data_IF_530378297519
#
_entry.id   IF_530378297519
#
_cell.length_a   1.000
_cell.length_b   1.000
_cell.length_c   1.000
_cell.angle_alpha   90.00
_cell.angle_beta   90.00
_cell.angle_gamma   90.00
#
_symmetry.space_group_name_H-M   'P 1'
#
loop_
_entity.id
_entity.type
_entity.pdbx_description
1 polymer ?
#
# COMPACT_ATOMS: atom_id res chain seq x y z
N UNK A 1 -1.24 11.86 20.16
CA UNK A 1 -0.57 10.89 19.84
C UNK A 1 -2.16 9.66 19.25
N UNK A 2 -2.51 10.20 17.99
CA UNK A 2 -3.82 9.26 17.92
C UNK A 2 -3.98 7.67 17.34
N UNK A 3 -2.81 7.01 17.24
CA UNK A 3 -2.23 5.63 16.98
C UNK A 3 -1.60 5.23 18.48
N UNK A 4 -1.52 5.73 19.43
CA UNK A 4 -0.35 5.41 20.30
C UNK A 4 -1.02 3.71 20.50
N UNK A 5 -0.17 3.13 20.28
CA UNK A 5 0.05 1.39 20.88
C UNK A 5 -0.77 0.54 19.76
N UNK A 6 -1.16 1.19 18.82
CA UNK A 6 -1.58 0.93 17.73
C UNK A 6 -0.82 -0.24 16.75
N UNK A 7 -0.97 -0.96 16.05
CA UNK A 7 -0.12 -1.53 15.25
C UNK A 7 -0.13 -2.06 13.87
N UNK A 8 0.68 -1.27 12.87
CA UNK A 8 0.08 -0.94 11.35
C UNK A 8 1.22 -1.89 10.48
N UNK A 9 0.78 -2.12 9.55
CA UNK A 9 1.45 -3.41 8.27
C UNK A 9 1.36 -2.13 7.50
N UNK A 10 2.54 -1.74 6.57
CA UNK A 10 2.65 -1.06 5.35
C UNK A 10 3.03 -1.66 4.51
N UNK A 11 2.21 -1.96 3.17
CA UNK A 11 2.62 -2.61 2.29
C UNK A 11 3.77 -1.17 1.52
N UNK A 12 4.61 -1.80 0.75
CA UNK A 12 5.39 -0.98 -0.39
C UNK A 12 5.93 0.48 0.77
N UNK A 13 5.91 0.01 2.00
CA UNK A 13 6.57 1.14 2.79
C UNK A 13 7.84 1.33 2.74
N UNK A 14 8.71 1.07 2.06
CA UNK A 14 10.06 1.16 1.67
C UNK A 14 10.38 2.64 1.25
N UNK A 15 9.67 3.14 0.74
CA UNK A 15 9.61 4.74 -0.42
C UNK A 15 8.01 5.50 -0.88
N UNK A 16 8.11 6.53 -0.78
CA UNK A 16 7.01 7.30 -1.31
C UNK A 16 6.43 7.23 -0.11
N UNK A 17 4.81 7.24 -1.15
CA UNK A 17 3.84 7.57 -0.03
C UNK A 17 3.35 6.42 1.18
N UNK A 18 4.03 4.81 0.60
CA UNK A 18 4.19 4.29 2.20
C UNK A 18 5.36 4.94 3.23
N UNK A 19 6.38 4.84 2.63
CA UNK A 19 7.37 5.09 3.52
C UNK A 19 6.87 6.55 4.62
N UNK A 20 6.22 7.67 3.74
CA UNK A 20 5.76 9.06 4.42
C UNK A 20 4.30 8.03 5.62
N UNK A 21 3.58 7.28 5.14
CA UNK A 21 2.77 7.32 5.51
C UNK A 21 3.29 6.25 7.06
N UNK A 22 4.34 5.44 6.93
CA UNK A 22 5.12 4.82 8.16
C UNK A 22 5.76 6.05 9.06
N UNK A 23 6.09 7.08 8.75
CA UNK A 23 6.87 8.29 8.89
C UNK A 23 5.49 8.79 9.96
N UNK A 24 4.76 8.91 9.50
CA UNK A 24 3.52 9.51 10.32
C UNK A 24 2.72 9.03 11.45
N UNK A 25 2.66 7.45 11.11
CA UNK A 25 2.48 6.65 12.01
C UNK A 25 3.11 6.25 13.18
N UNK A 26 4.46 6.37 12.96
CA UNK A 26 5.32 6.38 14.06
C UNK A 26 5.32 7.74 14.78
N UNK A 27 5.03 8.79 14.41
CA UNK A 27 5.33 9.87 15.26
C UNK A 27 3.85 10.24 15.81
N UNK A 28 2.42 9.58 15.17
CA UNK A 28 1.42 9.05 16.01
C UNK A 28 1.35 8.22 17.33
N UNK A 29 2.65 7.76 17.27
CA UNK A 29 2.48 6.22 18.33
C UNK A 29 2.57 5.14 18.18
N UNK A 30 1.86 4.39 16.46
CA UNK A 30 1.94 3.54 16.19
C UNK A 30 2.90 2.34 16.32
N UNK A 31 3.08 0.99 16.03
CA UNK A 31 4.32 0.24 16.01
C UNK A 31 4.12 -0.16 14.65
N UNK A 32 5.36 -0.23 13.72
CA UNK A 32 4.68 0.00 12.52
C UNK A 32 5.63 -1.04 11.76
N UNK A 33 5.79 -2.24 11.04
CA UNK A 33 5.60 -2.66 10.25
C UNK A 33 6.07 -2.66 8.69
N UNK A 34 7.22 -2.31 8.34
CA UNK A 34 7.42 -1.65 6.58
C UNK A 34 7.53 -3.37 5.60
N UNK A 35 6.81 -3.60 5.25
CA UNK A 35 6.92 -4.22 4.25
C UNK A 35 6.99 -3.63 2.96
N UNK A 36 8.60 -4.59 2.53
CA UNK A 36 9.45 -4.22 1.15
C UNK A 36 9.33 -5.05 0.31
N UNK A 37 9.40 -5.17 -0.98
CA UNK A 37 10.34 -6.17 -2.11
C UNK A 37 11.64 -6.94 -1.86
N UNK A 38 12.05 -6.73 -1.02
CA UNK A 38 13.53 -7.46 -0.44
C UNK A 38 13.56 -6.89 1.06
N UNK A 39 14.24 -7.68 1.46
CA UNK A 39 14.80 -7.83 2.99
C UNK A 39 15.87 -6.20 2.81
N UNK A 40 16.93 -5.90 2.39
CA UNK A 40 17.79 -5.00 2.15
C UNK A 40 17.28 -3.69 2.12
N UNK A 41 16.13 -3.57 1.06
CA UNK A 41 15.05 -2.37 1.11
C UNK A 41 13.88 -2.43 2.47
N UNK A 42 13.64 -3.25 3.25
CA UNK A 42 12.92 -3.27 4.59
C UNK A 42 13.96 -2.96 5.56
N UNK A 43 15.21 -3.28 5.49
CA UNK A 43 16.37 -2.90 6.90
C UNK A 43 16.55 -1.30 6.50
N UNK A 44 16.94 -0.76 5.08
CA UNK A 44 17.24 0.60 4.82
C UNK A 44 16.10 1.66 5.22
N UNK A 45 15.02 0.82 5.12
CA UNK A 45 13.77 1.57 5.57
C UNK A 45 13.09 1.99 7.03
N UNK A 46 13.62 1.10 7.83
CA UNK A 46 13.84 0.95 9.33
C UNK A 46 14.95 1.67 9.58
N UNK A 47 16.11 1.57 9.16
CA UNK A 47 17.23 2.49 9.76
C UNK A 47 17.15 3.80 9.14
N UNK A 48 16.34 4.49 8.33
CA UNK A 48 15.56 5.69 8.02
C UNK A 48 15.18 6.26 8.88
N UNK A 49 13.81 5.44 9.35
CA UNK A 49 12.37 5.73 10.13
C UNK A 49 13.44 5.78 11.26
N UNK A 50 13.79 4.91 11.60
CA UNK A 50 14.89 5.25 13.13
C UNK A 50 15.87 6.07 13.51
N UNK A 51 16.05 6.91 12.36
CA UNK A 51 17.14 8.01 12.28
C UNK A 51 15.90 9.44 12.83
N UNK A 52 14.79 9.33 12.45
CA UNK A 52 13.85 10.09 12.30
C UNK A 52 13.10 9.90 13.62
N UNK A 53 12.90 9.03 14.06
CA UNK A 53 11.95 8.21 15.43
C UNK A 53 12.78 7.31 15.88
N UNK A 54 14.27 7.56 16.87
CA UNK A 54 15.17 6.76 17.76
C UNK A 54 14.22 6.48 18.45
N UNK A 55 13.44 6.19 19.21
CA UNK A 55 12.72 5.49 20.42
C UNK A 55 11.22 4.83 19.29
N UNK A 56 11.12 4.86 18.32
CA UNK A 56 9.67 3.85 17.47
C UNK A 56 10.49 2.46 17.54
N UNK A 57 9.29 1.64 17.95
CA UNK A 57 8.68 0.79 17.41
C UNK A 57 8.08 -0.01 15.90
N UNK A 58 9.67 0.12 15.34
CA UNK A 58 9.79 0.14 13.87
C UNK A 58 10.51 -1.20 13.35
N UNK A 59 9.68 -2.05 12.45
CA UNK A 59 10.07 -3.58 11.73
C UNK A 59 10.27 -3.39 10.40
N UNK A 60 10.99 -4.27 9.52
CA UNK A 60 11.21 -4.62 8.01
C UNK A 60 10.70 -6.31 7.57
N UNK A 61 10.06 -6.23 7.09
CA UNK A 61 9.30 -7.19 6.62
C UNK A 61 9.53 -7.62 5.24
N UNK A 62 9.55 -8.84 4.09
CA UNK A 62 10.08 -8.70 3.01
C UNK A 62 9.05 -9.95 2.07
N UNK A 63 7.11 -9.94 2.62
CA UNK A 63 6.52 -10.95 2.22
C UNK A 63 6.49 -11.04 0.21
N UNK A 64 6.69 -12.01 -0.40
CA UNK A 64 5.63 -12.00 -1.69
C UNK A 64 4.77 -11.86 -1.50
N UNK A 65 4.21 -10.60 -1.95
CA UNK A 65 2.56 -10.44 -1.72
C UNK A 65 2.05 -11.08 -3.25
N UNK A 66 2.46 -12.22 -4.17
CA UNK A 66 1.76 -12.97 -5.02
C UNK A 66 1.56 -13.96 -4.05
N UNK A 67 2.28 -14.59 -3.14
CA UNK A 67 2.06 -15.91 -2.34
C UNK A 67 0.81 -15.62 -0.68
N UNK A 68 -0.26 -15.68 -0.99
CA UNK A 68 -0.54 -16.32 0.52
C UNK A 68 0.40 -16.27 1.75
N UNK A 69 0.90 -18.07 1.31
CA UNK A 69 1.82 -18.42 2.78
C UNK A 69 2.96 -17.42 3.07
N UNK A 70 4.06 -16.68 1.98
CA UNK A 70 4.87 -15.88 2.41
C UNK A 70 4.29 -15.02 3.11
N UNK A 71 3.04 -14.48 2.26
CA UNK A 71 2.63 -12.98 3.21
C UNK A 71 2.16 -13.61 4.76
N UNK A 72 1.41 -14.76 4.90
CA UNK A 72 0.99 -15.39 5.76
C UNK A 72 2.28 -15.31 7.12
N UNK A 73 3.11 -16.00 7.02
CA UNK A 73 4.41 -16.02 7.36
C UNK A 73 4.52 -14.80 8.28
N UNK A 74 5.15 -13.75 7.35
CA UNK A 74 5.67 -12.60 7.45
C UNK A 74 4.94 -11.72 8.41
N UNK A 75 3.84 -11.41 7.89
CA UNK A 75 2.57 -11.06 9.03
C UNK A 75 2.70 -11.67 10.29
N UNK A 76 2.64 -13.34 10.42
CA UNK A 76 2.90 -13.91 11.54
C UNK A 76 3.74 -13.05 12.37
N UNK A 77 4.77 -12.91 11.78
CA UNK A 77 6.12 -12.64 12.65
C UNK A 77 6.01 -11.31 13.27
N UNK A 78 5.54 -10.57 12.59
CA UNK A 78 4.59 -9.28 13.36
C UNK A 78 3.78 -9.25 14.64
N UNK A 79 3.01 -10.29 14.12
CA UNK A 79 1.91 -10.48 15.10
C UNK A 79 2.38 -11.09 16.35
N UNK A 80 3.19 -12.51 16.72
CA UNK A 80 4.48 -12.46 17.28
C UNK A 80 4.64 -11.42 17.88
N UNK A 81 5.64 -10.64 17.53
CA UNK A 81 6.10 -9.19 17.55
C UNK A 81 5.43 -8.28 18.70
N UNK A 82 4.62 -7.91 18.11
CA UNK A 82 3.85 -6.72 18.75
C UNK A 82 2.14 -7.47 19.46
N UNK A 83 2.04 -8.84 19.44
CA UNK A 83 0.87 -8.96 20.13
C UNK A 83 -0.68 -8.90 19.09
N UNK A 84 -0.47 -8.15 18.24
CA UNK A 84 -1.95 -7.90 17.46
C UNK A 84 -1.70 -7.06 15.87
N UNK A 85 -2.22 -7.16 15.14
CA UNK A 85 -2.25 -6.34 13.85
C UNK A 85 -3.62 -5.51 13.67
N UNK A 86 -3.24 -4.01 14.01
CA UNK A 86 -4.43 -3.18 13.93
C UNK A 86 -5.16 -2.18 12.43
N UNK A 87 -4.17 -2.35 11.84
CA UNK A 87 -4.04 -1.38 10.71
C UNK A 87 -3.26 -1.76 9.86
N UNK A 88 -3.99 -2.03 8.70
CA UNK A 88 -3.28 -2.57 7.13
C UNK A 88 -2.96 -1.65 6.16
N UNK A 89 -2.56 -1.34 5.73
CA UNK A 89 -2.47 -0.47 4.74
C UNK A 89 -1.29 -1.19 3.57
N UNK A 90 -2.71 -1.27 2.76
CA UNK A 90 -2.49 -1.99 1.47
C UNK A 90 -1.71 -0.88 -0.18
N UNK A 91 -0.60 -0.46 -0.07
CA UNK A 91 0.09 0.65 -0.30
C UNK A 91 1.36 0.04 -1.84
N UNK A 92 1.62 -0.65 -1.66
CA UNK A 92 2.74 -1.56 -2.46
C UNK A 92 1.85 -1.76 -3.92
N UNK A 93 2.70 -1.41 -5.07
CA UNK A 93 1.87 -1.48 -6.06
C UNK A 93 2.77 -0.88 -7.46
N UNK A 94 2.67 -1.63 -8.79
CA UNK A 94 3.16 -1.08 -9.57
C UNK A 94 2.43 -0.50 -11.04
N UNK A 95 3.07 0.76 -11.72
CA UNK A 95 2.19 1.25 -12.71
C UNK A 95 2.95 1.10 -14.09
N UNK A 96 2.36 1.38 -14.73
CA UNK A 96 3.09 1.23 -15.95
C UNK A 96 2.48 2.30 -17.33
N UNK A 97 2.89 2.24 -18.25
CA UNK A 97 2.58 2.63 -19.65
C UNK A 97 2.65 2.26 -20.85
N UNK A 98 2.92 0.75 -20.81
CA UNK A 98 2.77 0.04 -22.62
C UNK A 98 1.59 0.08 -23.26
N UNK A 99 1.65 0.45 -24.66
CA UNK A 99 0.70 0.64 -25.48
C UNK A 99 -0.55 -0.87 -25.20
N UNK A 100 -1.49 -0.90 -25.36
CA UNK A 100 -2.58 -2.29 -25.67
C UNK A 100 -1.80 -2.96 -26.50
N UNK A 101 -1.51 -2.50 -27.73
CA UNK A 101 -1.11 -2.97 -28.89
C UNK A 101 0.66 -4.13 -28.58
N UNK A 102 1.14 -3.52 -27.72
CA UNK A 102 2.52 -4.02 -26.98
C UNK A 102 2.61 -5.03 -26.30
N UNK A 103 1.24 -4.99 -24.81
CA UNK A 103 1.12 -5.56 -23.97
C UNK A 103 1.02 -6.86 -24.31
N UNK A 104 1.66 -7.38 -23.37
CA UNK A 104 1.46 -9.28 -22.79
C UNK A 104 1.03 -9.60 -21.96
N UNK A 105 0.74 -10.69 -21.87
CA UNK A 105 0.15 -11.46 -20.90
C UNK A 105 1.00 -11.43 -19.26
N UNK A 106 2.02 -11.29 -19.34
CA UNK A 106 2.90 -11.46 -17.98
C UNK A 106 3.25 -9.92 -17.88
N UNK A 107 3.23 -8.88 -18.70
CA UNK A 107 2.59 -7.95 -18.34
C UNK A 107 1.56 -7.42 -17.79
N UNK A 108 0.29 -8.30 -17.66
CA UNK A 108 -1.19 -8.07 -17.32
C UNK A 108 -0.65 -8.87 -15.82
N UNK A 109 -0.44 -9.94 -15.77
CA UNK A 109 0.11 -10.64 -15.20
C UNK A 109 0.98 -10.07 -13.73
N UNK A 110 1.80 -9.70 -13.94
CA UNK A 110 3.21 -8.91 -12.87
C UNK A 110 1.90 -7.41 -12.48
N UNK A 111 1.16 -7.06 -13.10
CA UNK A 111 0.49 -5.67 -12.68
C UNK A 111 -0.94 -6.31 -11.25
N UNK A 112 -1.57 -7.01 -11.84
CA UNK A 112 -2.42 -7.55 -11.66
C UNK A 112 -2.14 -8.47 -10.29
N UNK A 113 -1.08 -9.21 -10.36
CA UNK A 113 -0.66 -10.22 -8.94
C UNK A 113 0.12 -9.04 -8.04
N UNK A 114 0.74 -8.01 -8.56
CA UNK A 114 0.79 -7.23 -7.12
C UNK A 114 -0.40 -6.42 -7.17
N UNK A 115 -1.07 -6.05 -7.86
CA UNK A 115 -1.99 -4.42 -7.28
C UNK A 115 -3.66 -5.15 -7.04
N UNK A 116 -3.59 -6.44 -7.31
CA UNK A 116 -4.97 -7.16 -7.24
C UNK A 116 -4.71 -8.20 -6.01
N UNK A 117 -4.19 -9.27 -6.64
CA UNK A 117 -3.90 -10.15 -5.48
C UNK A 117 -3.39 -9.95 -4.17
N UNK A 118 -2.00 -9.03 -4.56
CA UNK A 118 -1.24 -8.43 -2.76
C UNK A 118 -2.31 -8.24 -2.08
N UNK A 119 -3.01 -7.59 -2.45
CA UNK A 119 -4.42 -6.65 -1.64
C UNK A 119 -5.01 -7.72 -1.12
N UNK A 120 -5.82 -8.42 -2.02
CA UNK A 120 -6.03 -9.62 -1.09
C UNK A 120 -5.74 -10.23 -0.17
N UNK A 121 -4.14 -11.12 -1.13
CA UNK A 121 -3.74 -12.14 0.08
C UNK A 121 -3.03 -11.29 1.61
N UNK A 122 -2.95 -9.83 1.51
CA UNK A 122 -2.39 -8.90 2.77
C UNK A 122 -3.85 -8.90 3.56
N UNK A 123 -5.30 -8.69 2.93
CA UNK A 123 -5.79 -8.32 3.69
C UNK A 123 -6.25 -9.45 4.43
N UNK A 124 -6.86 -10.93 3.33
CA UNK A 124 -7.06 -11.97 4.29
C UNK A 124 -6.07 -12.40 5.32
N UNK A 125 -4.79 -12.10 4.97
CA UNK A 125 -4.03 -12.62 6.19
C UNK A 125 -3.88 -12.04 7.91
N UNK A 126 -4.79 -10.98 7.74
CA UNK A 126 -4.83 -10.30 8.80
C UNK A 126 -6.61 -10.08 9.33
N UNK A 127 -7.03 -10.49 8.76
CA UNK A 127 -8.75 -9.90 8.63
C UNK A 127 -9.99 -10.83 9.80
N UNK A 128 -8.81 -12.01 10.29
CA UNK A 128 -9.59 -13.06 11.00
C UNK A 128 -8.88 -12.74 12.45
N UNK A 129 -7.83 -11.96 12.78
CA UNK A 129 -7.31 -11.51 13.85
C UNK A 129 -8.20 -10.31 14.25
N UNK A 130 -8.54 -9.42 12.76
CA UNK A 130 -9.10 -8.29 13.15
C UNK A 130 -10.58 -8.63 13.39
N UNK A 131 -11.00 -9.63 13.18
CA UNK A 131 -13.01 -10.35 13.56
C UNK A 131 -12.74 -10.58 14.90
N UNK A 132 -11.81 -11.27 15.59
CA UNK A 132 -11.38 -11.90 16.76
C UNK A 132 -11.74 -10.38 17.40
N UNK A 133 -10.85 -9.77 17.56
CA UNK A 133 -10.78 -8.51 18.32
C UNK A 133 -11.65 -7.49 17.81
N UNK A 134 -12.95 -7.91 17.29
CA UNK A 134 -13.84 -6.42 16.59
C UNK A 134 -13.08 -5.66 16.98
N UNK A 135 -12.17 -5.60 15.63
CA UNK A 135 -11.52 -3.93 15.83
C UNK A 135 -10.40 -4.34 14.11
N UNK A 136 -10.36 -3.21 13.46
CA UNK A 136 -9.56 -3.71 12.31
C UNK A 136 -9.74 -1.99 11.69
N UNK A 137 -8.29 -2.22 10.96
CA UNK A 137 -8.65 -0.86 9.86
C UNK A 137 -7.96 -1.33 8.65
N UNK A 138 -8.35 -1.46 7.63
CA UNK A 138 -8.37 -1.72 5.95
C UNK A 138 -8.00 -0.97 5.40
N UNK A 139 -7.00 -0.01 4.86
CA UNK A 139 -6.59 1.60 4.18
C UNK A 139 -5.89 1.20 2.64
N UNK A 140 -6.98 1.10 1.44
CA UNK A 140 -6.34 0.79 0.09
C UNK A 140 -5.45 2.11 -0.48
N UNK A 141 -4.58 1.93 -1.28
CA UNK A 141 -4.18 2.54 -1.97
C UNK A 141 -4.45 2.51 -3.34
N UNK A 142 -5.78 3.26 -4.08
CA UNK A 142 -5.93 3.37 -5.44
C UNK A 142 -5.21 4.62 -5.97
N UNK A 143 -6.00 4.85 -6.56
CA UNK A 143 -5.36 6.17 -7.56
C UNK A 143 -6.92 6.92 -8.13
N UNK A 144 -6.42 8.24 -8.86
CA UNK A 144 -7.16 8.81 -9.65
C UNK A 144 -7.14 8.12 -10.83
N UNK A 145 -6.42 7.30 -11.42
CA UNK A 145 -6.80 6.25 -12.62
C UNK A 145 -7.90 5.45 -12.68
N UNK A 146 -8.19 5.20 -11.35
CA UNK A 146 -9.28 4.17 -10.91
C UNK A 146 -10.90 4.90 -11.08
N UNK A 147 -10.76 6.20 -11.84
CA UNK A 147 -12.12 6.67 -12.14
C UNK A 147 -11.96 7.29 -13.51
N UNK A 148 -10.99 8.05 -13.82
CA UNK A 148 -10.92 8.58 -15.35
C UNK A 148 -9.80 7.86 -16.29
N UNK A 149 -9.43 6.31 -15.82
CA UNK A 149 -8.28 5.61 -16.83
C UNK A 149 -7.16 6.40 -17.19
N UNK A 150 -6.19 6.06 -17.50
CA UNK A 150 -5.03 6.74 -18.68
C UNK A 150 -4.79 6.30 -20.33
N UNK A 151 -4.20 7.11 -21.12
CA UNK A 151 -3.94 6.60 -22.19
C UNK A 151 -3.63 5.66 -22.72
N UNK A 152 -2.48 4.94 -21.55
CA UNK A 152 -1.43 3.83 -22.25
C UNK A 152 -1.58 3.21 -20.68
N UNK A 153 -0.72 1.81 -20.65
CA UNK A 153 -0.94 0.88 -19.53
C UNK A 153 -1.96 0.52 -18.96
N UNK A 154 -3.34 -0.11 -19.74
CA UNK A 154 -4.32 -0.15 -18.98
C UNK A 154 -4.64 -1.23 -17.77
N UNK A 155 -3.50 -1.91 -17.55
CA UNK A 155 -4.10 -2.69 -16.61
C UNK A 155 -3.89 -2.27 -15.08
N UNK A 156 -3.10 -1.01 -15.48
CA UNK A 156 -2.80 -0.16 -13.84
C UNK A 156 -4.31 0.84 -13.49
N UNK A 157 -5.19 1.21 -14.18
CA UNK A 157 -6.05 1.54 -13.80
C UNK A 157 -6.77 0.62 -13.55
N UNK A 158 -7.09 -0.98 -14.71
CA UNK A 158 -8.22 -2.17 -14.15
C UNK A 158 -7.62 -2.57 -12.83
N UNK A 159 -6.62 -2.42 -12.84
CA UNK A 159 -5.88 -2.49 -11.07
C UNK A 159 -6.95 -1.92 -10.04
N UNK A 160 -6.58 -0.65 -10.32
CA UNK A 160 -7.16 0.28 -9.60
C UNK A 160 -8.68 0.41 -9.47
N UNK A 161 -9.59 0.29 -10.73
CA UNK A 161 -10.80 -0.23 -10.46
C UNK A 161 -10.97 -1.38 -9.20
N UNK A 162 -10.11 -2.26 -9.72
CA UNK A 162 -10.52 -3.76 -9.05
C UNK A 162 -10.35 -3.47 -7.59
N UNK A 163 -9.42 -2.78 -6.90
CA UNK A 163 -9.03 -2.18 -5.76
C UNK A 163 -10.35 -1.10 -5.36
N UNK A 164 -10.48 -0.64 -5.46
CA UNK A 164 -12.25 0.35 -5.21
C UNK A 164 -13.22 -0.84 -4.97
N UNK A 165 -13.72 -1.83 -6.05
CA UNK A 165 -14.65 -2.77 -6.10
C UNK A 165 -14.58 -3.95 -4.70
N UNK A 166 -13.09 -3.87 -4.40
CA UNK A 166 -13.10 -4.81 -3.45
C UNK A 166 -13.10 -4.17 -2.03
N UNK A 167 -12.22 -2.74 -1.64
CA UNK A 167 -12.95 -1.38 -1.15
C UNK A 167 -14.12 -2.07 -0.29
N UNK A 168 -15.37 -1.60 -1.33
CA UNK A 168 -16.43 -1.09 -1.12
C UNK A 168 -17.17 -2.66 -0.73
N UNK A 169 -16.89 -3.70 -1.21
CA UNK A 169 -17.32 -5.22 -0.95
C UNK A 169 -16.96 -5.67 0.72
N UNK A 170 -15.63 -5.35 0.75
CA UNK A 170 -15.22 -6.08 2.30
C UNK A 170 -15.75 -4.40 3.24
N UNK A 171 -16.24 -2.89 2.60
CA UNK A 171 -16.75 -2.52 3.70
C UNK A 171 -18.15 -2.80 3.86
N UNK A 172 -18.52 -3.43 3.49
CA UNK A 172 -20.12 -3.73 3.57
C UNK A 172 -20.15 -5.45 4.37
N UNK A 173 -18.74 -6.48 4.02
CA UNK A 173 -19.02 -7.33 4.71
C UNK A 173 -18.26 -7.34 5.78
N UNK A 174 -16.83 -6.85 5.88
CA UNK A 174 -16.46 -6.86 7.50
C UNK A 174 -17.41 -5.42 9.02
N UNK A 175 -18.05 -4.39 8.42
CA UNK A 175 -18.48 -3.83 9.17
C UNK A 175 -19.33 -3.76 9.94
N UNK A 176 -20.16 -5.20 9.85
CA UNK A 176 -20.82 -5.57 10.98
C UNK A 176 -19.71 -6.20 11.95
N UNK A 177 -18.76 -6.80 11.49
CA UNK A 177 -17.49 -7.30 12.21
C UNK A 177 -16.55 -6.33 13.02
N UNK A 178 -16.78 -4.73 12.66
CA UNK A 178 -16.15 -3.88 13.85
C UNK A 178 -15.18 -3.59 13.20
N UNK A 179 -14.62 -4.25 11.72
CA UNK A 179 -13.98 -4.06 10.44
C UNK A 179 -13.97 -2.59 9.60
N UNK A 180 -13.19 -1.90 9.72
CA UNK A 180 -13.37 -0.42 8.28
C UNK A 180 -12.24 -0.78 7.19
N UNK A 181 -12.97 -0.68 6.11
CA UNK A 181 -12.60 -0.86 4.42
C UNK A 181 -12.72 0.51 4.32
N UNK A 182 -11.35 1.30 3.61
CA UNK A 182 -11.45 2.43 3.17
C UNK A 182 -10.13 2.54 1.52
N UNK A 183 -10.74 3.12 1.49
CA UNK A 183 -9.46 3.55 -0.14
C UNK A 183 -8.98 5.18 0.15
N UNK A 184 -8.17 5.43 -0.28
CA UNK A 184 -7.35 6.94 -1.05
C UNK A 184 -6.99 6.88 -2.24
N UNK A 185 -7.38 7.45 -3.05
CA UNK A 185 -7.69 7.59 -4.42
C UNK A 185 -5.64 8.97 -4.57
N UNK A 186 -4.92 8.77 -4.50
CA UNK A 186 -4.07 9.99 -4.78
C UNK A 186 -3.87 9.98 -6.39
N UNK A 187 -4.01 11.72 -6.67
CA UNK A 187 -3.67 12.16 -8.06
C UNK A 187 -2.15 11.82 -8.03
N UNK A 188 -1.39 12.87 -9.45
CA UNK A 188 0.34 12.72 -9.17
C UNK A 188 0.88 13.20 -8.08
N UNK A 189 1.76 12.40 -7.21
CA UNK A 189 2.20 12.89 -6.16
C UNK A 189 3.41 12.64 -6.05
N UNK A 190 4.42 13.48 -5.88
CA UNK A 190 5.96 13.62 -5.38
C UNK A 190 6.42 13.09 -4.70
N UNK A 191 7.02 12.07 -5.62
CA UNK A 191 7.55 10.76 -5.19
C UNK A 191 8.99 10.06 -5.74
N UNK A 192 9.52 9.50 -5.45
CA UNK A 192 10.92 9.14 -6.10
C UNK A 192 11.04 8.84 -7.48
N UNK A 193 9.52 7.89 -7.57
CA UNK A 193 9.16 7.57 -9.06
C UNK A 193 8.61 8.61 -9.82
N UNK A 194 8.32 9.66 -10.02
CA UNK A 194 7.58 10.81 -10.40
C UNK A 194 9.06 11.44 -10.60
N UNK A 195 9.95 11.65 -9.70
CA UNK A 195 11.12 12.62 -10.00
C UNK A 195 12.19 11.85 -11.07
N UNK A 196 11.75 10.51 -11.81
CA UNK A 196 12.17 10.00 -12.60
C UNK A 196 11.67 10.26 -13.94
N UNK A 197 10.68 10.64 -13.86
CA UNK A 197 9.97 11.12 -15.05
C UNK A 197 10.20 12.49 -15.98
N UNK A 198 10.86 12.24 -17.36
CA UNK A 198 11.00 13.45 -17.88
C UNK A 198 10.08 14.66 -17.68
N UNK A 199 11.01 15.92 -17.78
CA UNK A 199 9.97 16.68 -17.45
C UNK A 199 9.01 17.23 -18.91
N UNK A 200 9.55 16.80 -20.03
CA UNK A 200 8.50 17.27 -20.81
C UNK A 200 7.11 16.04 -21.17
N UNK A 201 7.29 14.97 -20.17
CA UNK A 201 6.25 13.89 -19.82
C UNK A 201 5.01 14.86 -18.52
N UNK A 202 6.16 15.14 -17.46
CA UNK A 202 5.51 15.73 -16.08
C UNK A 202 4.59 16.87 -16.40
N UNK A 203 5.14 17.71 -16.91
CA UNK A 203 4.65 19.20 -16.82
C UNK A 203 3.55 19.71 -17.68
N UNK A 204 3.33 18.99 -19.13
CA UNK A 204 1.71 18.86 -19.22
C UNK A 204 0.45 17.65 -18.16
N UNK A 205 1.28 17.46 -17.26
CA UNK A 205 0.03 16.84 -16.23
C UNK A 205 -0.06 17.50 -15.17
N UNK A 206 1.42 18.07 -15.04
CA UNK A 206 0.73 19.19 -14.09
C UNK A 206 -0.12 20.37 -14.40
N UNK A 207 0.17 20.44 -15.31
CA UNK A 207 -0.94 21.69 -15.75
C UNK A 207 -2.40 21.62 -16.32
N UNK A 208 -2.96 20.13 -16.29
CA UNK A 208 -3.86 19.73 -15.77
C UNK A 208 -4.18 19.78 -14.05
N UNK A 209 -3.73 19.95 -13.39
CA UNK A 209 -3.63 19.87 -11.99
C UNK A 209 -4.48 21.04 -11.56
N UNK A 210 -5.44 21.51 -11.56
CA UNK A 210 -6.59 23.06 -10.79
C UNK A 210 -5.36 23.85 -10.40
N UNK A 211 -4.64 23.25 -9.12
CA UNK A 211 -3.86 24.20 -8.49
C UNK A 211 -2.21 24.23 -8.82
N UNK A 212 -2.14 23.83 -10.56
CA UNK A 212 -0.77 23.75 -11.32
C UNK A 212 0.39 23.35 -10.58
N UNK A 213 0.77 22.13 -9.33
CA UNK A 213 1.35 21.85 -8.72
C UNK A 213 1.19 20.34 -8.14
N UNK A 214 2.20 19.89 -7.75
CA UNK A 214 2.03 18.44 -7.05
C UNK A 214 1.46 18.22 -5.51
#
# INVERSE_FOLDING_TARGET
>A
MRLKDKVAIITGGSRGIGFATADAFLREGAKVAVAASSEKNAEAAVEKLKAIHPDAEVVGISPNLGSFESVKEEFDKVEKQFGRIDILVNNAGVSESTPFTSYTEADFDRVIDLNVKGVFNATRAVVDGMIKNHSGVVLNTSSMVSISGQPSGFAYPASKFAVNGTTISLARELGPKGIRVNAVAPGITETDMMKAVPKNVIEPMIAQIPLRRL
#
